data_IF_720427575868
#
_entry.id   IF_720427575868
#
_cell.length_a   1.000
_cell.length_b   1.000
_cell.length_c   1.000
_cell.angle_alpha   90.00
_cell.angle_beta   90.00
_cell.angle_gamma   90.00
#
_symmetry.space_group_name_H-M   'P 1'
#
loop_
_entity.id
_entity.type
_entity.pdbx_description
1 polymer ?
#
# COMPACT_ATOMS: atom_id res chain seq x y z
N UNK A 1 -50.19 25.95 64.69
CA UNK A 1 -49.85 25.60 66.09
C UNK A 1 -49.97 23.61 65.73
N UNK A 2 -49.30 22.47 65.95
CA UNK A 2 -48.00 23.32 66.41
C UNK A 2 -46.88 21.66 65.50
N UNK A 3 -45.60 21.76 65.50
CA UNK A 3 -44.91 20.57 65.40
C UNK A 3 -44.40 20.34 67.03
N UNK A 4 -44.02 18.65 67.53
CA UNK A 4 -42.71 18.18 67.00
C UNK A 4 -43.33 16.71 67.00
N UNK A 5 -42.13 15.77 66.06
CA UNK A 5 -41.24 14.96 66.68
C UNK A 5 -41.36 13.76 67.42
N UNK A 6 -41.10 12.54 67.30
CA UNK A 6 -39.06 11.98 66.97
C UNK A 6 -38.74 11.00 66.04
N UNK A 7 -38.07 10.83 64.99
CA UNK A 7 -37.52 9.88 65.59
C UNK A 7 -36.65 9.06 66.00
N UNK A 8 -36.34 7.75 66.10
CA UNK A 8 -35.63 6.79 67.11
C UNK A 8 -34.84 5.99 66.56
N UNK A 9 -33.81 6.12 66.91
CA UNK A 9 -32.84 4.98 66.40
C UNK A 9 -32.13 4.07 67.38
N UNK A 10 -31.89 2.95 66.79
CA UNK A 10 -31.40 1.40 67.76
C UNK A 10 -32.64 0.52 67.76
N UNK A 11 -32.26 -0.95 67.90
CA UNK A 11 -31.66 -2.02 67.88
C UNK A 11 -31.91 -2.94 67.19
N UNK A 12 -30.97 -3.17 65.90
CA UNK A 12 -29.95 -4.83 66.28
C UNK A 12 -30.59 -5.81 66.63
N UNK A 13 -30.16 -6.53 65.49
CA UNK A 13 -30.27 -8.05 65.80
C UNK A 13 -31.48 -9.05 65.03
N UNK A 14 -30.82 -9.52 64.10
CA UNK A 14 -31.37 -11.12 63.37
C UNK A 14 -32.08 -11.96 64.26
N UNK A 15 -33.39 -12.22 63.42
CA UNK A 15 -33.42 -13.57 63.41
C UNK A 15 -34.33 -13.96 61.51
N UNK A 16 -32.61 -14.79 61.15
CA UNK A 16 -33.05 -15.39 59.81
C UNK A 16 -34.58 -16.63 59.80
N UNK A 17 -35.46 -16.38 58.76
CA UNK A 17 -36.03 -17.46 58.85
C UNK A 17 -36.51 -17.68 57.11
N UNK A 18 -35.49 -18.67 56.30
CA UNK A 18 -36.53 -18.62 55.07
C UNK A 18 -37.90 -18.58 54.55
N UNK A 19 -37.67 -17.89 53.60
CA UNK A 19 -38.40 -17.90 52.65
C UNK A 19 -37.74 -18.39 50.92
N UNK A 20 -38.39 -19.32 51.04
CA UNK A 20 -38.36 -19.51 49.22
C UNK A 20 -38.40 -19.20 48.47
N UNK A 21 -37.61 -18.85 47.60
CA UNK A 21 -37.10 -17.83 46.51
C UNK A 21 -37.91 -18.82 45.42
N UNK A 22 -39.05 -18.72 44.78
CA UNK A 22 -38.99 -19.16 43.16
C UNK A 22 -38.29 -18.06 42.09
N UNK A 23 -37.16 -19.30 41.59
CA UNK A 23 -36.70 -18.37 40.38
C UNK A 23 -37.40 -18.32 39.01
N UNK A 24 -37.92 -17.29 39.16
CA UNK A 24 -38.55 -17.29 37.84
C UNK A 24 -37.36 -17.18 36.64
N UNK A 25 -37.07 -18.10 36.09
CA UNK A 25 -36.33 -18.50 34.64
C UNK A 25 -36.95 -17.50 33.80
N UNK A 26 -36.36 -16.39 33.53
CA UNK A 26 -36.82 -15.48 32.51
C UNK A 26 -35.91 -16.16 31.11
N UNK A 27 -36.32 -15.98 30.23
CA UNK A 27 -35.72 -16.65 28.91
C UNK A 27 -34.46 -15.21 28.74
N UNK A 28 -33.59 -16.49 28.88
CA UNK A 28 -32.09 -15.72 28.73
C UNK A 28 -31.69 -15.79 27.04
N UNK A 29 -32.21 -14.66 26.66
CA UNK A 29 -31.57 -14.23 25.05
C UNK A 29 -30.56 -14.15 25.22
N UNK A 30 -29.67 -15.28 24.78
CA UNK A 30 -28.51 -15.80 24.30
C UNK A 30 -28.07 -14.48 23.17
N UNK A 31 -27.24 -13.78 23.53
CA UNK A 31 -26.83 -12.71 22.50
C UNK A 31 -25.77 -13.93 21.74
N UNK A 32 -26.48 -14.18 20.43
CA UNK A 32 -25.74 -14.48 19.45
C UNK A 32 -24.18 -13.89 19.01
N UNK A 33 -23.51 -14.25 19.30
CA UNK A 33 -21.82 -14.02 19.47
C UNK A 33 -21.50 -14.24 17.85
N UNK A 34 -21.36 -12.81 17.53
CA UNK A 34 -21.41 -12.24 16.15
C UNK A 34 -19.95 -13.23 15.88
N UNK A 35 -20.00 -14.17 14.72
CA UNK A 35 -18.97 -14.65 13.97
C UNK A 35 -18.04 -14.04 13.85
N UNK A 36 -17.20 -14.85 14.05
CA UNK A 36 -15.84 -13.57 13.29
C UNK A 36 -15.99 -13.20 12.22
N UNK A 37 -15.53 -12.29 11.36
CA UNK A 37 -15.78 -11.51 10.38
C UNK A 37 -14.50 -12.60 9.82
N UNK A 38 -14.61 -13.04 8.61
CA UNK A 38 -13.60 -13.85 7.89
C UNK A 38 -12.71 -12.56 7.28
N UNK A 39 -11.22 -12.85 8.04
CA UNK A 39 -10.25 -12.52 7.75
C UNK A 39 -9.63 -12.64 6.63
N UNK A 40 -9.81 -11.14 6.01
CA UNK A 40 -9.11 -11.50 4.46
C UNK A 40 -7.43 -11.74 4.15
N UNK A 41 -7.02 -12.33 3.07
CA UNK A 41 -5.67 -12.49 2.76
C UNK A 41 -5.47 -11.63 1.30
N UNK A 42 -4.03 -11.16 1.21
CA UNK A 42 -3.73 -11.16 0.03
C UNK A 42 -3.45 -11.99 -0.99
N UNK A 43 -4.37 -12.32 -2.34
CA UNK A 43 -3.79 -13.11 -3.15
C UNK A 43 -2.77 -13.62 -3.79
N UNK A 44 -2.13 -14.09 -4.07
CA UNK A 44 -1.00 -14.61 -4.53
C UNK A 44 -0.53 -14.10 -5.64
N UNK A 45 -1.70 -13.30 -6.80
CA UNK A 45 -1.54 -13.13 -7.98
C UNK A 45 -1.28 -11.37 -7.86
N UNK A 46 -1.17 -10.88 -6.73
CA UNK A 46 -1.41 -9.52 -6.83
C UNK A 46 -0.13 -9.65 -5.64
N UNK A 47 0.46 -10.19 -5.21
CA UNK A 47 2.17 -10.19 -4.39
C UNK A 47 3.17 -9.88 -5.49
N UNK A 48 3.52 -8.75 -5.46
CA UNK A 48 4.86 -8.67 -6.13
C UNK A 48 6.21 -8.61 -5.94
N UNK A 49 6.95 -8.16 -6.67
CA UNK A 49 8.63 -7.56 -6.09
C UNK A 49 8.75 -6.10 -7.15
N UNK A 50 9.28 -4.91 -6.58
CA UNK A 50 9.46 -4.15 -7.40
C UNK A 50 11.24 -4.19 -7.41
N UNK A 51 11.37 -4.43 -8.74
CA UNK A 51 12.91 -5.09 -9.49
C UNK A 51 14.47 -4.02 -8.59
N UNK A 52 14.07 -2.29 -8.44
CA UNK A 52 15.09 -1.77 -7.22
C UNK A 52 15.48 -2.25 -6.39
N UNK A 53 14.92 -3.34 -5.49
CA UNK A 53 15.29 -4.24 -4.68
C UNK A 53 15.99 -5.57 -4.52
N UNK A 54 15.98 -5.64 -6.12
CA UNK A 54 16.89 -6.68 -6.58
C UNK A 54 18.14 -6.23 -7.51
N UNK A 55 18.64 -4.90 -7.29
CA UNK A 55 19.36 -4.34 -8.34
C UNK A 55 20.98 -4.84 -8.41
N UNK A 56 21.43 -5.60 -7.56
CA UNK A 56 23.03 -6.15 -7.23
C UNK A 56 22.43 -6.91 -7.84
N UNK A 57 21.71 -8.14 -7.30
CA UNK A 57 21.27 -9.44 -8.22
C UNK A 57 21.06 -9.60 -9.48
N UNK A 58 20.14 -8.43 -10.12
CA UNK A 58 20.27 -8.31 -11.57
C UNK A 58 21.10 -8.10 -12.36
N UNK A 59 22.04 -7.30 -11.46
CA UNK A 59 23.66 -6.55 -12.55
C UNK A 59 23.99 -7.89 -12.39
N UNK A 60 24.39 -8.56 -11.60
CA UNK A 60 25.33 -10.00 -12.41
C UNK A 60 24.53 -10.81 -12.84
N UNK A 61 23.25 -11.22 -12.70
CA UNK A 61 22.02 -12.66 -13.46
C UNK A 61 20.84 -11.82 -12.90
N UNK A 62 20.47 -11.31 -14.27
CA UNK A 62 19.05 -11.32 -14.54
C UNK A 62 17.73 -12.02 -14.72
N UNK A 63 18.20 -13.36 -15.39
CA UNK A 63 17.58 -14.20 -15.64
C UNK A 63 17.49 -15.46 -14.20
N UNK A 64 18.91 -15.61 -13.78
CA UNK A 64 18.63 -16.37 -12.54
C UNK A 64 17.80 -15.27 -11.14
N UNK A 65 18.37 -14.00 -11.21
CA UNK A 65 16.95 -13.13 -10.31
C UNK A 65 15.91 -13.60 -10.23
N UNK A 66 15.15 -13.71 -11.52
CA UNK A 66 14.03 -13.64 -12.01
C UNK A 66 13.53 -15.16 -11.32
N UNK A 67 13.71 -15.85 -11.91
CA UNK A 67 13.73 -17.89 -11.74
C UNK A 67 13.86 -17.43 -9.77
N UNK A 68 14.71 -17.21 -8.94
CA UNK A 68 14.63 -17.04 -7.96
C UNK A 68 13.62 -16.49 -6.94
N UNK A 69 13.30 -15.35 -7.93
CA UNK A 69 11.74 -14.96 -7.35
C UNK A 69 10.46 -15.67 -7.25
N UNK A 70 10.43 -16.07 -8.72
CA UNK A 70 9.29 -16.77 -9.04
C UNK A 70 9.37 -18.29 -7.95
N UNK A 71 10.57 -18.84 -7.72
CA UNK A 71 10.61 -20.01 -6.86
C UNK A 71 10.24 -20.38 -5.16
N UNK A 72 10.55 -17.90 -4.78
CA UNK A 72 9.97 -18.00 -3.73
C UNK A 72 8.63 -17.94 -3.51
N UNK A 73 8.07 -17.55 -5.11
CA UNK A 73 6.46 -17.71 -4.94
C UNK A 73 5.70 -16.32 -5.25
N UNK A 74 6.80 -15.16 -5.74
CA UNK A 74 6.25 -14.38 -6.15
C UNK A 74 5.22 -14.29 -7.39
N UNK A 75 4.46 -13.64 -7.77
CA UNK A 75 3.52 -13.62 -9.09
C UNK A 75 3.69 -12.73 -9.96
N UNK A 76 3.74 -11.35 -9.61
CA UNK A 76 4.02 -9.82 -10.26
C UNK A 76 5.85 -9.34 -10.49
N UNK A 77 6.03 -9.07 -11.30
CA UNK A 77 7.00 -7.79 -10.92
C UNK A 77 6.81 -6.62 -11.45
N UNK A 78 6.87 -5.44 -10.85
CA UNK A 78 7.14 -3.82 -11.36
C UNK A 78 9.03 -3.87 -11.81
N UNK A 79 9.20 -3.56 -12.61
CA UNK A 79 10.49 -3.59 -13.45
C UNK A 79 10.87 -1.90 -12.90
N UNK A 80 12.18 -1.82 -12.83
CA UNK A 80 13.10 -0.61 -12.58
C UNK A 80 14.33 -1.22 -13.00
N UNK A 81 14.83 -0.29 -13.96
CA UNK A 81 16.58 -0.26 -14.22
C UNK A 81 16.57 -1.82 -14.83
N UNK A 82 16.83 -1.45 -15.88
CA UNK A 82 17.09 -2.39 -17.75
C UNK A 82 18.25 -3.45 -17.45
N UNK A 83 19.21 -3.17 -16.54
CA UNK A 83 20.12 -3.40 -16.34
C UNK A 83 21.05 -3.50 -18.44
N UNK A 84 20.65 -2.75 -19.02
CA UNK A 84 21.25 -2.93 -20.53
C UNK A 84 20.03 -4.00 -21.34
N UNK A 85 19.04 -4.35 -20.62
CA UNK A 85 18.20 -5.49 -21.16
C UNK A 85 17.13 -4.28 -22.17
N UNK A 86 16.40 -5.47 -23.20
CA UNK A 86 15.26 -4.43 -23.81
C UNK A 86 14.43 -4.84 -23.40
N UNK A 87 12.99 -4.46 -23.61
CA UNK A 87 11.79 -4.22 -22.70
C UNK A 87 11.50 -5.96 -23.27
N UNK A 88 11.65 -6.44 -24.59
CA UNK A 88 11.31 -8.03 -25.13
C UNK A 88 12.16 -8.93 -24.54
N UNK A 89 13.10 -8.58 -24.35
CA UNK A 89 14.14 -9.09 -23.79
C UNK A 89 14.29 -9.59 -22.13
N UNK A 90 13.25 -8.74 -21.23
CA UNK A 90 12.73 -9.00 -19.66
C UNK A 90 11.56 -9.38 -19.87
N UNK A 91 10.96 -9.24 -21.08
CA UNK A 91 9.34 -9.84 -21.27
C UNK A 91 9.69 -11.13 -21.29
N UNK A 92 10.63 -11.89 -22.12
CA UNK A 92 10.56 -13.10 -22.60
C UNK A 92 11.40 -13.61 -20.50
N UNK A 93 12.21 -13.37 -20.45
CA UNK A 93 12.84 -14.09 -19.55
C UNK A 93 11.60 -13.86 -18.21
N UNK A 94 11.21 -12.97 -17.67
CA UNK A 94 9.81 -13.07 -16.96
C UNK A 94 8.27 -14.17 -17.22
N UNK A 95 8.17 -14.36 -18.81
CA UNK A 95 7.41 -15.12 -18.83
C UNK A 95 8.28 -16.73 -18.79
N UNK A 96 9.23 -16.94 -18.98
CA UNK A 96 10.13 -18.65 -18.79
C UNK A 96 9.83 -18.66 -17.23
N UNK A 97 9.34 -17.77 -16.31
CA UNK A 97 9.31 -18.08 -14.77
C UNK A 97 7.92 -18.33 -14.08
N UNK A 98 6.79 -17.86 -15.32
CA UNK A 98 5.39 -17.84 -15.50
C UNK A 98 4.85 -16.78 -14.18
N UNK A 99 5.91 -15.71 -14.05
CA UNK A 99 5.65 -14.34 -12.99
C UNK A 99 5.18 -13.84 -14.61
N UNK A 100 4.46 -12.25 -14.24
CA UNK A 100 4.09 -11.63 -15.16
C UNK A 100 4.79 -9.80 -14.54
N UNK A 101 4.86 -8.54 -15.53
CA UNK A 101 5.03 -7.54 -15.30
C UNK A 101 4.09 -6.62 -15.35
N UNK A 102 3.95 -5.75 -14.12
CA UNK A 102 2.52 -4.95 -14.12
C UNK A 102 2.57 -3.78 -14.76
N UNK A 103 4.04 -2.85 -14.30
CA UNK A 103 4.36 -1.70 -14.12
C UNK A 103 6.01 -1.63 -14.72
N UNK A 104 5.96 -0.26 -15.02
CA UNK A 104 7.45 -0.18 -15.30
C UNK A 104 7.89 1.24 -15.00
N UNK A 105 9.09 1.48 -14.23
CA UNK A 105 9.25 2.76 -13.32
C UNK A 105 10.46 3.78 -14.32
N UNK A 106 10.00 4.70 -14.78
CA UNK A 106 10.57 5.62 -15.54
C UNK A 106 10.61 6.65 -15.13
N UNK A 107 11.92 7.88 -15.22
CA UNK A 107 12.29 8.79 -14.86
C UNK A 107 11.02 9.92 -15.58
N UNK A 108 10.72 11.16 -15.00
CA UNK A 108 9.79 12.06 -15.20
C UNK A 108 10.35 12.60 -16.63
N UNK A 109 11.51 13.10 -16.97
CA UNK A 109 12.34 13.26 -18.32
C UNK A 109 11.27 12.18 -19.33
N UNK A 110 11.26 10.92 -18.94
CA UNK A 110 11.01 10.12 -20.01
C UNK A 110 9.41 10.52 -20.14
N UNK A 111 8.42 10.73 -18.96
CA UNK A 111 7.27 10.88 -19.10
C UNK A 111 7.12 12.18 -20.06
N UNK A 112 7.76 13.40 -20.07
CA UNK A 112 7.55 14.56 -20.61
C UNK A 112 8.68 13.90 -22.31
N UNK A 113 9.31 13.65 -21.90
CA UNK A 113 9.91 13.98 -23.60
C UNK A 113 9.79 12.66 -24.43
N UNK A 114 9.75 11.78 -23.79
CA UNK A 114 9.61 10.40 -24.55
C UNK A 114 8.57 9.26 -24.38
N UNK A 115 7.58 9.76 -24.19
CA UNK A 115 6.46 9.25 -23.47
C UNK A 115 6.33 7.55 -24.31
N UNK A 116 5.20 8.05 -25.51
CA UNK A 116 5.34 6.95 -26.18
C UNK A 116 6.60 5.84 -26.47
N UNK A 117 7.70 6.18 -26.41
CA UNK A 117 8.68 5.06 -25.96
C UNK A 117 8.42 4.23 -24.88
N UNK A 118 8.22 4.89 -23.77
CA UNK A 118 8.18 4.25 -22.44
C UNK A 118 6.55 3.64 -22.74
N UNK A 119 5.41 4.07 -23.23
CA UNK A 119 4.54 3.40 -23.31
C UNK A 119 4.48 2.05 -24.15
N UNK A 120 5.24 2.20 -25.39
CA UNK A 120 5.91 0.51 -25.99
C UNK A 120 6.30 0.01 -25.74
N UNK A 121 7.31 0.42 -24.28
CA UNK A 121 7.69 -0.78 -23.92
C UNK A 121 7.04 -1.00 -22.28
N UNK A 122 6.37 -0.79 -21.88
CA UNK A 122 5.35 -1.32 -21.11
C UNK A 122 4.62 -1.95 -21.63
N UNK A 123 3.32 -1.67 -22.89
CA UNK A 123 3.03 -2.98 -23.55
C UNK A 123 3.89 -4.10 -23.79
N UNK A 124 4.93 -4.02 -24.09
CA UNK A 124 6.26 -4.96 -24.82
C UNK A 124 5.96 -5.84 -23.31
N UNK A 125 6.62 -4.94 -22.61
CA UNK A 125 6.45 -5.91 -21.08
C UNK A 125 5.21 -6.74 -20.80
N UNK A 126 4.18 -6.09 -21.05
CA UNK A 126 2.80 -6.68 -20.49
C UNK A 126 2.25 -6.28 -19.70
N UNK A 127 2.79 -4.52 -19.27
CA UNK A 127 2.36 -4.39 -18.27
C UNK A 127 1.10 -3.47 -18.57
N UNK A 128 0.82 -2.85 -17.39
CA UNK A 128 -0.77 -1.67 -17.48
C UNK A 128 -0.25 -0.65 -17.39
N UNK A 129 0.76 -0.12 -16.39
CA UNK A 129 1.26 0.65 -15.75
C UNK A 129 2.58 1.48 -16.54
N UNK A 130 2.45 2.82 -16.79
CA UNK A 130 3.59 3.52 -16.89
C UNK A 130 3.97 4.38 -15.49
N UNK A 131 4.81 4.46 -14.21
CA UNK A 131 5.35 4.88 -13.27
C UNK A 131 6.36 5.53 -13.57
N UNK A 132 6.01 7.48 -12.99
CA UNK A 132 7.07 8.12 -12.52
C UNK A 132 7.57 7.66 -11.26
N UNK A 133 9.15 7.52 -11.06
CA UNK A 133 9.75 7.06 -10.24
C UNK A 133 10.27 8.17 -9.09
N UNK A 134 9.86 9.73 -9.30
CA UNK A 134 10.00 10.76 -8.71
C UNK A 134 9.77 12.13 -9.70
N UNK A 135 10.11 13.03 -9.28
CA UNK A 135 9.92 14.51 -9.77
C UNK A 135 11.01 15.18 -9.91
N UNK A 136 11.65 15.88 -10.20
CA UNK A 136 12.65 16.97 -10.33
C UNK A 136 12.59 17.72 -9.45
N UNK A 137 13.42 17.95 -8.53
CA UNK A 137 13.93 18.73 -7.01
C UNK A 137 13.21 19.96 -7.08
N UNK A 138 13.25 20.88 -7.80
CA UNK A 138 12.43 21.93 -8.17
C UNK A 138 10.56 22.06 -8.38
N UNK A 139 9.86 21.28 -8.55
CA UNK A 139 8.75 21.03 -8.74
C UNK A 139 8.12 20.23 -7.27
N UNK A 140 8.70 20.14 -6.16
CA UNK A 140 8.12 20.45 -4.59
C UNK A 140 7.57 21.55 -4.09
N UNK A 141 6.87 22.29 -5.03
CA UNK A 141 6.07 23.33 -4.35
C UNK A 141 4.99 23.33 -4.96
N UNK A 142 3.77 24.06 -4.15
CA UNK A 142 2.39 24.39 -4.26
C UNK A 142 2.65 23.98 -5.92
N UNK A 143 3.17 24.69 -6.52
CA UNK A 143 3.02 25.26 -8.08
C UNK A 143 3.58 24.35 -8.79
N UNK A 144 4.39 23.55 -8.52
CA UNK A 144 5.28 23.03 -9.65
C UNK A 144 4.92 21.28 -9.48
N UNK A 145 4.15 20.78 -8.26
CA UNK A 145 3.34 19.86 -8.35
C UNK A 145 1.70 19.75 -9.15
N UNK A 146 0.85 21.38 -9.30
CA UNK A 146 0.37 21.57 -10.46
C UNK A 146 0.61 21.16 -11.92
N UNK A 147 2.12 22.12 -11.69
CA UNK A 147 2.41 21.55 -13.21
C UNK A 147 2.77 19.68 -13.46
N UNK A 148 2.97 19.61 -12.28
CA UNK A 148 3.81 17.84 -12.47
C UNK A 148 1.71 17.27 -12.73
N UNK A 149 0.63 18.06 -12.25
CA UNK A 149 -0.26 17.21 -12.46
C UNK A 149 -1.08 17.17 -13.55
N UNK A 150 -0.78 19.00 -14.12
CA UNK A 150 -0.87 19.05 -15.89
C UNK A 150 -0.22 17.88 -16.52
N UNK A 151 1.20 17.81 -16.39
CA UNK A 151 1.83 16.98 -17.08
C UNK A 151 1.47 15.25 -17.43
N UNK A 152 1.39 14.85 -15.90
CA UNK A 152 0.26 13.19 -15.82
C UNK A 152 -1.05 13.70 -16.32
N UNK A 153 -1.80 14.82 -16.01
CA UNK A 153 -2.92 14.54 -16.64
C UNK A 153 -2.96 14.27 -18.47
N UNK A 154 -1.61 15.18 -19.40
CA UNK A 154 -1.28 15.11 -20.65
C UNK A 154 -0.98 13.92 -21.44
N UNK A 155 0.23 13.05 -19.88
CA UNK A 155 1.03 12.05 -20.35
C UNK A 155 -0.09 10.53 -20.25
N UNK A 156 -1.01 10.69 -19.17
CA UNK A 156 -2.27 9.88 -18.94
C UNK A 156 -3.03 9.97 -19.88
N UNK A 157 -3.25 11.03 -20.90
CA UNK A 157 -4.60 10.70 -22.01
C UNK A 157 -3.97 10.02 -22.85
N UNK A 158 -2.37 10.19 -23.30
CA UNK A 158 -1.84 9.62 -24.62
C UNK A 158 -1.50 8.00 -23.94
N UNK A 159 -1.09 7.77 -23.04
CA UNK A 159 -1.51 6.71 -22.54
C UNK A 159 -2.18 5.50 -22.40
N UNK A 160 -3.51 6.06 -21.95
CA UNK A 160 -4.89 4.99 -22.70
C UNK A 160 -4.82 5.06 -24.13
N UNK A 161 -4.47 6.02 -25.08
CA UNK A 161 -4.52 5.18 -26.56
C UNK A 161 -3.53 3.86 -26.58
N UNK A 162 -3.06 3.71 -25.75
CA UNK A 162 -1.71 2.18 -25.64
C UNK A 162 -2.68 1.58 -24.92
N UNK A 163 -3.93 1.90 -24.29
CA UNK A 163 -4.55 0.84 -23.46
C UNK A 163 -3.77 0.45 -21.65
N UNK A 164 -2.72 1.87 -21.39
CA UNK A 164 -2.17 1.60 -20.52
C UNK A 164 -2.65 3.45 -19.55
N UNK A 165 -2.20 3.13 -18.25
CA UNK A 165 -2.82 4.30 -17.31
C UNK A 165 -1.34 4.81 -16.50
N UNK A 166 -1.38 6.09 -16.37
CA UNK A 166 -0.24 6.53 -15.92
C UNK A 166 -0.19 6.63 -14.24
N UNK A 167 1.16 5.82 -13.36
CA UNK A 167 0.75 6.39 -11.79
C UNK A 167 2.22 7.26 -11.61
N UNK A 168 2.21 7.68 -10.25
CA UNK A 168 3.57 8.34 -9.53
C UNK A 168 3.11 7.62 -8.69
N UNK A 169 4.76 7.33 -8.10
CA UNK A 169 5.47 6.96 -7.04
C UNK A 169 6.05 7.84 -6.11
N UNK A 170 5.20 8.34 -4.74
CA UNK A 170 5.82 8.90 -3.75
C UNK A 170 6.62 8.75 -3.41
N UNK A 171 7.35 9.68 -2.82
CA UNK A 171 8.72 9.88 -1.38
C UNK A 171 8.06 10.50 -0.32
N UNK A 172 8.73 10.91 0.46
CA UNK A 172 8.41 11.85 1.73
C UNK A 172 8.22 13.19 1.25
N UNK A 173 9.23 13.34 0.18
CA UNK A 173 9.10 14.83 -0.31
C UNK A 173 7.67 15.76 -0.89
N UNK A 174 6.67 14.82 -1.17
CA UNK A 174 5.51 14.58 -1.64
C UNK A 174 4.85 14.88 -0.52
N UNK A 175 5.06 14.54 0.94
CA UNK A 175 4.03 14.77 1.88
C UNK A 175 4.27 15.83 2.72
N UNK A 176 5.50 16.86 2.39
CA UNK A 176 5.30 18.69 2.85
C UNK A 176 4.47 19.49 2.49
N UNK A 177 4.27 20.66 3.57
CA UNK A 177 3.37 20.99 3.13
C UNK A 177 3.97 22.64 2.60
N UNK A 178 2.71 22.81 1.60
CA UNK A 178 3.28 24.55 1.09
C UNK A 178 2.00 25.06 0.99
N UNK A 179 2.20 25.93 0.99
CA UNK A 179 0.65 27.38 1.65
C UNK A 179 -0.53 26.31 2.48
N UNK A 180 -0.39 25.68 3.22
CA UNK A 180 -1.27 25.24 3.80
C UNK A 180 -1.57 24.01 3.66
N UNK A 181 -1.35 23.54 1.94
CA UNK A 181 -1.62 22.02 1.87
C UNK A 181 -0.97 21.07 1.51
N UNK A 182 -0.88 19.79 1.31
CA UNK A 182 -0.40 18.51 1.34
C UNK A 182 0.59 18.78 0.15
N UNK A 183 1.30 18.16 -0.28
CA UNK A 183 1.47 18.60 -1.76
C UNK A 183 1.45 16.95 -2.85
N UNK A 184 1.26 16.42 -1.99
CA UNK A 184 0.54 14.73 -2.34
C UNK A 184 -0.66 15.02 -2.51
N UNK A 185 -1.88 16.04 -1.57
CA UNK A 185 -2.98 16.03 -1.70
C UNK A 185 -3.35 16.89 -2.73
N UNK A 186 -2.78 17.86 -3.09
CA UNK A 186 -2.51 18.53 -4.44
C UNK A 186 -2.56 17.93 -5.51
N UNK A 187 -1.39 16.85 -5.93
CA UNK A 187 -1.16 16.26 -7.07
C UNK A 187 -2.67 14.97 -7.30
N UNK A 188 -2.96 14.52 -6.18
CA UNK A 188 -4.26 13.70 -6.41
C UNK A 188 -5.76 14.30 -6.82
N UNK A 189 -5.78 15.23 -6.17
CA UNK A 189 -6.59 16.29 -6.41
C UNK A 189 -6.78 16.90 -7.87
N UNK A 190 -5.60 17.26 -8.60
CA UNK A 190 -5.43 18.20 -9.86
C UNK A 190 -5.42 17.00 -10.57
N UNK A 191 -5.07 15.85 -10.31
CA UNK A 191 -5.17 14.74 -12.11
C UNK A 191 -6.24 14.25 -12.04
N UNK A 192 -6.49 13.84 -13.20
CA UNK A 192 -8.18 13.39 -13.29
C UNK A 192 -7.98 11.35 -12.96
N UNK A 193 -9.06 10.48 -12.69
CA UNK A 193 -8.97 9.59 -12.13
C UNK A 193 -8.83 8.83 -13.40
N UNK A 194 -9.60 8.87 -14.27
CA UNK A 194 -9.52 8.01 -15.62
C UNK A 194 -7.87 8.14 -16.10
N UNK A 195 -7.23 8.95 -16.13
CA UNK A 195 -5.96 9.14 -16.83
C UNK A 195 -4.86 8.79 -15.69
N UNK A 196 -4.76 9.27 -14.75
CA UNK A 196 -3.79 9.23 -13.93
C UNK A 196 -3.93 8.38 -12.23
N UNK A 197 -3.19 7.67 -11.98
CA UNK A 197 -2.96 6.98 -10.68
C UNK A 197 -2.11 7.38 -9.68
N UNK A 198 -1.72 6.07 -8.60
CA UNK A 198 -1.07 6.39 -7.62
C UNK A 198 -0.33 5.33 -7.28
N UNK A 199 1.14 4.65 -7.85
CA UNK A 199 1.44 3.84 -6.68
C UNK A 199 1.96 4.42 -5.51
N UNK A 200 1.12 4.13 -4.25
CA UNK A 200 1.46 4.41 -3.21
C UNK A 200 2.53 3.59 -2.32
N UNK A 201 3.11 4.43 -2.09
CA UNK A 201 4.52 4.17 -1.02
C UNK A 201 4.28 3.93 0.31
N UNK A 202 3.93 3.13 1.50
CA UNK A 202 3.18 3.02 2.34
C UNK A 202 4.30 3.59 3.94
N UNK A 203 5.49 2.91 3.62
CA UNK A 203 6.61 3.68 4.30
C UNK A 203 7.07 4.83 3.99
N UNK A 204 6.89 5.24 2.74
CA UNK A 204 7.11 6.76 2.63
C UNK A 204 6.26 7.72 2.83
N UNK A 205 4.83 7.80 2.70
CA UNK A 205 3.96 7.93 3.38
C UNK A 205 3.97 8.41 5.13
N UNK A 206 4.19 7.04 5.68
CA UNK A 206 4.44 7.20 7.20
C UNK A 206 5.30 8.25 7.84
N UNK A 207 6.66 8.00 6.59
CA UNK A 207 8.18 8.65 6.85
C UNK A 207 7.82 9.98 6.83
N UNK A 208 6.74 10.47 6.08
CA UNK A 208 6.10 11.85 6.11
C UNK A 208 5.07 11.98 6.89
N UNK A 209 5.17 11.48 7.96
CA UNK A 209 4.12 11.66 9.19
C UNK A 209 2.73 11.47 8.55
N UNK A 210 1.91 10.63 7.39
CA UNK A 210 0.82 10.38 6.85
C UNK A 210 0.54 8.62 7.02
N UNK A 211 -0.91 8.89 7.14
CA UNK A 211 -1.41 7.57 7.03
C UNK A 211 -1.87 6.93 5.58
N UNK A 212 -1.52 6.09 5.51
CA UNK A 212 -1.49 5.60 3.69
C UNK A 212 -3.61 4.80 4.00
N UNK A 213 -3.78 4.43 5.12
CA UNK A 213 -4.74 4.25 5.25
C UNK A 213 -5.68 4.96 5.00
N UNK A 214 -5.62 6.31 5.46
CA UNK A 214 -6.70 7.51 5.18
C UNK A 214 -6.59 8.10 3.58
N UNK A 215 -5.45 7.78 3.33
CA UNK A 215 -5.46 8.38 1.86
C UNK A 215 -6.27 7.00 1.09
N UNK A 216 -6.53 6.14 1.08
CA UNK A 216 -7.65 5.09 0.64
C UNK A 216 -9.45 5.34 0.71
N UNK A 217 -9.33 5.81 1.85
CA UNK A 217 -10.52 6.55 2.52
C UNK A 217 -10.93 7.86 1.60
N UNK A 218 -10.43 8.56 1.97
CA UNK A 218 -10.22 9.93 1.24
C UNK A 218 -10.55 9.59 -0.13
N UNK A 219 -9.69 8.91 -1.10
CA UNK A 219 -9.64 9.55 -2.62
C UNK A 219 -9.89 7.48 -3.13
N UNK A 220 -10.62 7.18 -2.91
CA UNK A 220 -11.25 5.82 -3.75
C UNK A 220 -10.66 5.40 -4.95
N UNK A 221 -10.58 4.26 -5.23
CA UNK A 221 -9.70 3.39 -6.46
C UNK A 221 -8.55 4.94 -7.29
N UNK A 222 -7.76 5.43 -6.20
CA UNK A 222 -7.05 6.01 -7.21
C UNK A 222 -5.34 5.20 -6.76
N UNK A 223 -5.37 4.17 -6.01
CA UNK A 223 -4.22 3.32 -5.90
C UNK A 223 -4.15 2.16 -6.10
N UNK A 224 -4.15 1.99 -7.22
CA UNK A 224 -3.72 0.35 -7.83
C UNK A 224 -2.88 -0.38 -7.30
N UNK A 225 -1.54 0.31 -7.17
CA UNK A 225 -0.22 -0.24 -6.77
C UNK A 225 -0.09 0.16 -5.88
N UNK A 226 1.06 -0.63 -4.63
CA UNK A 226 1.25 -0.35 -3.61
C UNK A 226 2.91 -0.26 -3.71
N UNK A 227 4.11 0.46 -3.01
CA UNK A 227 5.02 -0.57 -2.65
C UNK A 227 4.88 -0.66 -0.80
N UNK A 228 5.25 -1.87 -0.98
CA UNK A 228 4.86 -2.24 0.53
C UNK A 228 6.48 -2.56 1.37
N UNK A 229 6.92 -1.71 1.81
CA UNK A 229 8.21 -0.92 2.43
C UNK A 229 7.80 -0.97 3.70
N UNK A 230 8.57 -1.28 4.72
CA UNK A 230 7.97 -1.51 6.62
C UNK A 230 9.22 -0.68 6.41
N UNK A 231 9.19 -0.26 8.12
CA UNK A 231 10.00 0.74 8.73
C UNK A 231 10.22 0.31 9.92
N UNK A 232 11.94 0.04 10.08
CA UNK A 232 12.48 0.05 11.02
C UNK A 232 12.55 0.91 12.75
N UNK A 233 12.36 0.18 13.63
CA UNK A 233 12.21 1.11 14.86
C UNK A 233 12.93 2.47 14.87
N UNK A 234 14.02 2.87 14.39
CA UNK A 234 14.67 3.86 13.81
C UNK A 234 14.53 4.78 12.56
N UNK A 235 13.36 4.42 12.20
CA UNK A 235 12.78 4.98 10.80
C UNK A 235 13.46 4.73 9.74
N UNK A 236 14.61 3.75 10.11
CA UNK A 236 15.18 3.29 8.83
C UNK A 236 14.29 1.82 7.99
N UNK A 237 14.74 1.25 6.72
CA UNK A 237 14.26 0.48 6.29
C UNK A 237 14.17 -0.70 6.79
N UNK A 238 13.30 -1.87 6.89
CA UNK A 238 13.26 -3.17 7.50
C UNK A 238 12.59 -4.03 6.06
N UNK A 239 13.01 -5.39 6.27
CA UNK A 239 12.22 -6.06 5.37
C UNK A 239 10.63 -6.19 6.03
N UNK A 240 9.58 -6.61 4.89
CA UNK A 240 7.91 -6.50 5.17
C UNK A 240 7.76 -7.46 5.92
N UNK A 241 7.24 -6.56 7.69
CA UNK A 241 6.44 -7.61 8.56
C UNK A 241 8.10 -8.27 9.19
N UNK A 242 8.82 -7.36 9.42
CA UNK A 242 9.79 -6.98 10.33
C UNK A 242 9.92 -5.67 10.47
N UNK A 243 9.18 -4.44 10.07
CA UNK A 243 9.37 -3.40 11.04
C UNK A 243 8.24 -2.88 11.56
N UNK A 244 8.04 -1.78 12.25
CA UNK A 244 6.71 -1.32 12.40
C UNK A 244 5.54 -1.01 12.17
N UNK A 245 5.46 -1.12 10.78
CA UNK A 245 4.25 -0.36 10.03
C UNK A 245 2.91 -1.42 10.26
N UNK A 246 1.89 -1.16 11.05
CA UNK A 246 0.51 -1.65 10.99
C UNK A 246 -0.24 -2.34 9.63
N UNK A 247 0.46 -2.98 8.79
CA UNK A 247 0.00 -3.43 7.31
C UNK A 247 -1.35 -4.19 7.30
N UNK A 248 -1.84 -5.06 8.69
CA UNK A 248 -3.15 -5.35 8.95
C UNK A 248 -4.11 -4.57 9.34
N UNK A 249 -3.80 -3.49 9.47
CA UNK A 249 -5.18 -2.19 10.05
C UNK A 249 -4.88 -1.57 8.94
N UNK A 250 -3.96 -1.09 8.15
CA UNK A 250 -3.34 -0.23 7.04
C UNK A 250 -4.71 -1.31 6.08
N UNK A 251 -4.51 -2.11 5.31
CA UNK A 251 -4.96 -2.87 4.52
C UNK A 251 -6.37 -3.63 4.57
N UNK A 252 -7.00 -3.22 5.30
CA UNK A 252 -8.80 -3.26 6.00
C UNK A 252 -9.35 -2.18 4.27
N UNK A 253 -8.77 -0.71 4.03
CA UNK A 253 -9.19 0.04 3.56
C UNK A 253 -8.68 -0.32 1.71
N UNK A 254 -7.61 -1.02 1.32
CA UNK A 254 -7.06 -1.19 0.15
C UNK A 254 -7.78 -1.79 -0.87
N UNK A 255 -8.87 -2.47 -0.55
CA UNK A 255 -9.66 -2.35 -1.67
C UNK A 255 -10.53 -1.45 -1.78
N UNK A 256 -10.99 0.02 -0.77
CA UNK A 256 -11.38 0.99 -1.44
C UNK A 256 -10.36 1.99 -1.92
N UNK A 257 -9.36 1.97 -1.61
CA UNK A 257 -8.00 2.82 -2.19
C UNK A 257 -7.97 2.05 -4.05
N UNK A 258 -8.62 0.95 -4.11
CA UNK A 258 -8.52 0.17 -5.88
C UNK A 258 -7.25 -0.62 -5.06
N UNK A 259 -6.55 -0.93 -4.56
CA UNK A 259 -4.86 -1.81 -4.96
C UNK A 259 -5.52 -3.10 -5.26
N UNK A 260 -4.57 -3.44 -6.52
CA UNK A 260 -4.33 -4.57 -6.83
C UNK A 260 -3.01 -5.49 -6.92
N UNK A 261 -1.93 -4.68 -6.94
CA UNK A 261 -0.69 -4.59 -6.67
C UNK A 261 -0.45 -4.68 -5.67
N UNK A 262 0.65 -5.36 -4.78
CA UNK A 262 1.08 -5.03 -3.60
C UNK A 262 2.61 -5.37 -3.85
N UNK A 263 3.60 -4.53 -4.27
CA UNK A 263 4.77 -4.67 -4.76
C UNK A 263 5.80 -4.71 -3.29
N UNK A 264 6.68 -5.75 -3.14
CA UNK A 264 7.37 -5.34 -2.17
C UNK A 264 8.83 -4.57 -2.61
N UNK A 265 9.00 -3.66 -1.66
CA UNK A 265 10.25 -3.17 -1.75
C UNK A 265 11.32 -2.58 -0.42
N UNK A 266 12.47 -2.75 -1.01
CA UNK A 266 13.12 -2.48 -0.04
C UNK A 266 14.46 -1.92 -0.49
N UNK A 267 15.17 -0.55 -0.12
CA UNK A 267 15.62 0.44 -1.04
C UNK A 267 17.72 0.32 -0.46
N UNK A 268 17.70 -0.37 0.79
CA UNK A 268 19.37 -0.72 1.19
C UNK A 268 18.95 -2.27 2.00
N UNK A 269 18.09 -3.00 1.07
CA UNK A 269 18.57 -4.86 1.73
C UNK A 269 20.09 -4.91 2.16
N UNK A 270 20.48 -6.12 3.32
CA UNK A 270 21.99 -5.91 3.65
C UNK A 270 21.78 -7.70 2.19
N UNK A 271 20.82 -8.33 2.17
CA UNK A 271 20.86 -9.28 1.61
C UNK A 271 19.40 -9.53 0.48
N UNK A 272 19.40 -9.51 -0.91
CA UNK A 272 18.19 -9.06 -1.29
C UNK A 272 17.13 -10.43 -1.44
N UNK A 273 17.56 -12.01 -1.45
CA UNK A 273 16.83 -12.98 -1.94
C UNK A 273 15.89 -12.97 -0.19
N UNK A 274 16.55 -12.94 0.69
CA UNK A 274 16.85 -13.27 2.19
C UNK A 274 15.40 -11.96 2.58
N UNK A 275 15.68 -10.58 1.97
CA UNK A 275 14.79 -9.73 1.98
C UNK A 275 13.31 -10.28 1.18
N UNK A 276 13.74 -10.92 -0.17
CA UNK A 276 12.80 -11.24 -0.38
C UNK A 276 11.89 -12.28 0.01
N UNK A 277 12.51 -13.08 0.18
CA UNK A 277 11.87 -14.42 0.96
C UNK A 277 10.64 -14.33 2.46
N UNK A 278 11.55 -13.20 3.21
CA UNK A 278 10.89 -12.92 4.33
C UNK A 278 9.63 -11.80 4.08
N UNK A 279 10.02 -10.91 2.99
CA UNK A 279 8.72 -10.20 2.59
C UNK A 279 7.70 -10.78 2.10
N UNK A 280 8.14 -11.75 0.78
CA UNK A 280 6.94 -13.12 0.74
C UNK A 280 6.07 -13.64 1.48
N UNK A 281 7.13 -14.23 2.80
CA UNK A 281 6.52 -15.17 3.54
C UNK A 281 5.68 -13.92 4.54
N UNK A 282 6.02 -12.69 5.09
CA UNK A 282 4.78 -11.75 5.23
C UNK A 282 2.96 -11.64 4.85
N UNK A 283 3.63 -10.82 3.40
CA UNK A 283 2.37 -10.73 3.15
C UNK A 283 1.76 -11.88 2.58
N UNK A 284 2.35 -13.47 2.57
CA UNK A 284 1.18 -14.20 2.20
C UNK A 284 0.63 -14.96 3.07
N UNK A 285 1.19 -15.01 4.75
CA UNK A 285 0.52 -14.74 6.07
C UNK A 285 -0.33 -13.85 6.50
N UNK A 286 -0.40 -12.76 6.27
CA UNK A 286 -1.09 -11.44 6.58
C UNK A 286 -2.58 -11.99 6.59
N UNK A 287 -3.34 -11.47 7.60
CA UNK A 287 -4.53 -11.15 7.79
C UNK A 287 -5.07 -10.11 7.92
N UNK A 288 -6.02 -9.22 7.51
CA UNK A 288 -6.77 -8.32 7.59
C UNK A 288 -8.25 -8.11 7.69
#
# INVERSE_FOLDING_TARGET
MPRPVPLNRRTFVRTALASAGAVALGPTVAAAASEPTPMRIIPRPSIGMHLYTMRRSLAVDFAGTLQALADIGYATVGVSGRHGHSAAAIRSMIDDTGMRAVLEHVGYDRLTNNLEGACEDVVTLGGHWVVTSSLPGSLYTADGIRQAAAEFNRAGAIAATYGLKVLHHNHDAEFRTDGGRVLYDILVEETDPYYVGFELDVYWAAKGGHDAADYFVRYPARFPALHVKDMAPDGGFADVGSGVLDFATMFQDARRGGVRQFLVEHDNPQDELSTARNSFHALRTLRF
#
